data_IF_172120159487
#
_entry.id   IF_172120159487
#
_cell.length_a   1.000
_cell.length_b   1.000
_cell.length_c   1.000
_cell.angle_alpha   90.00
_cell.angle_beta   90.00
_cell.angle_gamma   90.00
#
_symmetry.space_group_name_H-M   'P 1'
#
loop_
_entity.id
_entity.type
_entity.pdbx_description
1 polymer ?
#
# COMPACT_ATOMS: atom_id res chain seq x y z
N UNK A 1 -19.04 -15.23 20.16
CA UNK A 1 -19.56 -16.35 20.28
C UNK A 1 -20.71 -16.68 18.95
N UNK A 2 -21.23 -16.99 18.45
CA UNK A 2 -21.66 -17.62 17.14
C UNK A 2 -23.17 -18.26 17.70
N UNK A 3 -24.63 -17.31 17.26
CA UNK A 3 -25.76 -17.67 17.29
C UNK A 3 -26.42 -18.76 16.79
N UNK A 4 -26.55 -19.46 16.93
CA UNK A 4 -27.12 -20.89 15.97
C UNK A 4 -28.39 -21.10 16.20
N UNK A 5 -29.21 -21.17 14.93
CA UNK A 5 -30.81 -20.62 15.02
C UNK A 5 -31.56 -21.75 14.97
N UNK A 6 -31.03 -22.68 14.53
CA UNK A 6 -31.17 -24.34 15.53
C UNK A 6 -30.63 -25.01 16.53
N UNK A 7 -30.26 -23.77 17.15
CA UNK A 7 -30.03 -24.50 18.64
C UNK A 7 -30.27 -23.94 19.76
N UNK A 8 -30.08 -22.72 19.34
CA UNK A 8 -30.97 -21.58 20.81
C UNK A 8 -30.77 -20.02 20.09
N UNK A 9 -32.43 -19.78 19.49
CA UNK A 9 -32.62 -18.69 19.05
C UNK A 9 -32.41 -17.20 19.75
N UNK A 10 -32.72 -17.53 20.89
CA UNK A 10 -32.65 -16.27 22.25
C UNK A 10 -31.63 -16.69 23.12
N UNK A 11 -30.40 -17.38 22.93
CA UNK A 11 -28.93 -17.28 23.64
C UNK A 11 -28.13 -16.25 23.26
N UNK A 12 -26.78 -16.34 24.39
CA UNK A 12 -25.97 -15.29 24.16
C UNK A 12 -24.70 -15.90 22.83
N UNK A 13 -24.91 -17.07 22.39
CA UNK A 13 -24.42 -17.89 21.51
C UNK A 13 -23.25 -18.70 21.95
N UNK A 14 -22.67 -19.32 21.12
CA UNK A 14 -21.52 -20.38 21.88
C UNK A 14 -20.09 -20.21 21.04
N UNK A 15 -19.35 -20.37 22.05
CA UNK A 15 -17.81 -20.49 22.06
C UNK A 15 -17.04 -21.22 20.51
N UNK A 16 -17.15 -21.24 19.62
CA UNK A 16 -16.60 -21.72 18.16
C UNK A 16 -15.51 -21.01 18.34
N UNK A 17 -14.16 -22.25 17.42
CA UNK A 17 -12.94 -22.00 17.55
C UNK A 17 -12.96 -21.60 15.70
N UNK A 18 -12.15 -20.52 14.95
CA UNK A 18 -12.46 -20.59 13.94
C UNK A 18 -10.86 -21.09 12.62
N UNK A 19 -11.56 -21.75 11.41
CA UNK A 19 -10.18 -22.01 10.75
C UNK A 19 -10.02 -20.80 9.97
N UNK A 20 -8.19 -21.10 9.83
CA UNK A 20 -7.98 -19.72 9.34
C UNK A 20 -7.00 -20.44 7.96
N UNK A 21 -6.09 -19.59 7.38
CA UNK A 21 -5.33 -19.92 6.42
C UNK A 21 -3.46 -20.57 7.28
N UNK A 22 -3.47 -20.26 8.30
CA UNK A 22 -2.11 -20.88 8.66
C UNK A 22 -2.61 -20.05 10.33
N UNK A 23 -2.00 -21.57 10.91
CA UNK A 23 -2.06 -21.27 12.46
C UNK A 23 -0.86 -21.81 13.58
N UNK A 24 0.10 -21.36 14.20
CA UNK A 24 0.83 -21.77 14.49
C UNK A 24 1.64 -21.15 15.81
N UNK A 25 2.53 -21.93 16.71
CA UNK A 25 2.66 -21.01 17.91
C UNK A 25 3.45 -19.72 17.18
N UNK A 26 3.02 -18.13 17.67
CA UNK A 26 3.27 -16.96 16.90
C UNK A 26 3.33 -16.29 15.72
N UNK A 27 2.63 -17.56 14.81
CA UNK A 27 2.34 -17.12 13.41
C UNK A 27 1.07 -17.99 12.93
N UNK A 28 0.49 -17.34 12.04
CA UNK A 28 -0.42 -16.94 11.22
C UNK A 28 -1.34 -15.90 10.55
N UNK A 29 -2.38 -15.85 10.18
CA UNK A 29 -3.65 -15.58 9.97
C UNK A 29 -5.07 -15.26 10.76
N UNK A 30 -4.85 -13.40 10.67
CA UNK A 30 -6.22 -13.55 11.71
C UNK A 30 -6.91 -12.58 10.97
N UNK A 31 -8.20 -12.81 11.06
CA UNK A 31 -9.18 -12.25 10.48
C UNK A 31 -10.60 -12.72 11.03
N UNK A 32 -10.87 -12.11 11.94
CA UNK A 32 -12.47 -12.85 12.65
C UNK A 32 -13.13 -12.43 12.39
N UNK A 33 -14.70 -12.83 12.36
CA UNK A 33 -16.02 -12.08 11.82
C UNK A 33 -15.59 -11.03 12.66
N UNK A 34 -16.52 -9.79 12.42
CA UNK A 34 -17.09 -8.63 12.96
C UNK A 34 -18.42 -9.34 13.56
N UNK A 35 -19.06 -8.44 14.44
CA UNK A 35 -20.20 -8.98 14.97
C UNK A 35 -21.16 -8.59 14.21
N UNK A 36 -22.34 -9.42 14.30
CA UNK A 36 -23.31 -9.40 12.89
C UNK A 36 -22.87 -10.40 11.97
N UNK A 37 -21.92 -10.86 11.33
CA UNK A 37 -21.66 -11.45 10.36
C UNK A 37 -21.74 -12.80 10.26
N UNK A 38 -22.56 -13.13 8.86
CA UNK A 38 -22.95 -14.51 8.88
C UNK A 38 -21.38 -15.31 8.75
N UNK A 39 -21.76 -16.80 9.16
CA UNK A 39 -20.76 -17.76 9.56
C UNK A 39 -21.13 -18.96 8.69
N UNK A 40 -20.25 -19.89 8.42
CA UNK A 40 -20.38 -21.11 7.81
C UNK A 40 -19.46 -21.73 9.15
N UNK A 41 -20.72 -22.96 9.97
CA UNK A 41 -20.52 -23.32 11.13
C UNK A 41 -20.27 -24.77 10.46
N UNK A 42 -19.25 -25.77 11.09
CA UNK A 42 -19.19 -27.07 11.07
C UNK A 42 -19.13 -27.81 12.38
N UNK A 43 -19.01 -28.77 12.82
CA UNK A 43 -19.18 -29.43 14.13
C UNK A 43 -18.46 -30.94 14.05
N UNK A 44 -17.54 -31.03 14.44
CA UNK A 44 -16.23 -32.29 14.76
C UNK A 44 -17.45 -33.35 14.89
N UNK A 45 -16.99 -34.18 14.21
CA UNK A 45 -17.99 -35.88 14.20
C UNK A 45 -19.11 -35.30 14.34
N UNK A 46 -19.80 -34.64 13.81
CA UNK A 46 -21.43 -34.48 13.59
C UNK A 46 -22.00 -34.11 15.71
N UNK A 47 -21.16 -33.46 16.02
CA UNK A 47 -21.46 -33.14 17.71
C UNK A 47 -21.68 -31.62 17.86
N UNK A 48 -22.57 -31.23 17.96
CA UNK A 48 -23.39 -30.05 18.17
C UNK A 48 -22.61 -29.17 19.25
N UNK A 49 -21.70 -29.79 19.66
CA UNK A 49 -21.40 -29.29 20.95
C UNK A 49 -19.99 -28.56 20.76
N UNK A 50 -19.11 -29.17 19.88
CA UNK A 50 -18.44 -29.00 18.98
C UNK A 50 -18.09 -28.37 17.68
N UNK A 51 -18.24 -26.83 18.13
CA UNK A 51 -18.50 -25.67 16.50
C UNK A 51 -17.25 -25.56 16.46
N UNK A 52 -16.76 -25.37 14.86
CA UNK A 52 -15.89 -24.49 14.71
C UNK A 52 -16.09 -24.04 13.29
N UNK A 53 -15.78 -22.76 13.26
CA UNK A 53 -16.46 -21.63 12.10
C UNK A 53 -15.62 -22.17 11.11
N UNK A 54 -15.66 -22.65 10.09
CA UNK A 54 -15.18 -23.12 8.52
C UNK A 54 -14.59 -21.59 7.78
N UNK A 55 -15.62 -20.84 7.74
CA UNK A 55 -15.63 -19.11 6.99
C UNK A 55 -16.42 -18.43 6.95
N UNK A 56 -16.54 -17.51 6.47
CA UNK A 56 -17.76 -16.34 5.78
C UNK A 56 -18.31 -16.88 4.40
N UNK A 57 -19.73 -16.25 4.35
CA UNK A 57 -20.43 -16.10 3.02
C UNK A 57 -20.61 -14.80 2.84
N UNK A 58 -20.80 -14.26 1.88
CA UNK A 58 -21.29 -12.97 1.30
C UNK A 58 -23.44 -13.14 0.93
N UNK A 59 -24.37 -11.77 1.60
CA UNK A 59 -25.49 -12.63 1.28
C UNK A 59 -26.01 -10.96 0.85
N UNK A 60 -26.98 -11.10 0.58
CA UNK A 60 -27.89 -9.54 -0.07
C UNK A 60 -27.80 -8.83 1.60
N UNK A 61 -27.81 -8.90 2.31
CA UNK A 61 -27.50 -7.93 3.83
C UNK A 61 -26.30 -7.34 4.09
N UNK A 62 -25.12 -8.39 3.35
CA UNK A 62 -23.89 -8.38 4.41
C UNK A 62 -22.67 -8.75 2.35
N UNK A 63 -23.12 -7.67 0.97
CA UNK A 63 -22.98 -8.11 -0.43
C UNK A 63 -21.57 -7.85 -0.50
N UNK A 64 -20.54 -8.78 -1.26
CA UNK A 64 -19.49 -8.54 -1.50
C UNK A 64 -18.77 -7.01 -1.67
N UNK A 65 -17.48 -6.90 -1.33
CA UNK A 65 -16.86 -5.45 -1.97
C UNK A 65 -16.65 -5.72 -3.20
N UNK A 66 -16.53 -6.31 -4.23
CA UNK A 66 -16.32 -6.31 -5.96
C UNK A 66 -17.93 -6.94 -6.06
N UNK A 67 -18.59 -6.12 -7.30
CA UNK A 67 -19.66 -6.60 -7.74
C UNK A 67 -19.58 -8.25 -8.33
N UNK A 68 -19.86 -9.42 -8.52
CA UNK A 68 -20.20 -10.47 -9.10
C UNK A 68 -20.21 -10.23 -10.66
N UNK A 69 -19.47 -10.60 -11.79
CA UNK A 69 -19.33 -10.44 -13.08
C UNK A 69 -19.13 -11.77 -13.82
N UNK A 70 -19.41 -11.86 -14.84
CA UNK A 70 -18.88 -12.88 -15.35
C UNK A 70 -17.05 -13.41 -15.41
N UNK A 71 -16.75 -12.13 -16.38
CA UNK A 71 -15.44 -11.94 -16.44
C UNK A 71 -14.49 -11.88 -15.30
N UNK A 72 -15.48 -11.51 -14.23
CA UNK A 72 -14.61 -11.34 -12.62
C UNK A 72 -13.02 -11.37 -12.51
N UNK A 73 -12.86 -10.22 -12.94
CA UNK A 73 -11.09 -9.67 -13.29
C UNK A 73 -11.07 -8.92 -12.18
N UNK A 74 -11.37 -7.90 -10.99
CA UNK A 74 -11.30 -7.98 -9.93
C UNK A 74 -10.88 -8.82 -8.78
N UNK A 75 -10.37 -9.36 -7.70
CA UNK A 75 -10.18 -10.08 -7.18
C UNK A 75 -9.45 -9.33 -5.93
N UNK A 76 -9.55 -9.72 -4.49
CA UNK A 76 -9.01 -8.70 -3.37
C UNK A 76 -9.65 -9.19 -1.76
N UNK A 77 -9.08 -7.93 -0.98
CA UNK A 77 -9.34 -8.26 0.28
C UNK A 77 -9.65 -6.46 0.29
N UNK A 78 -10.54 -6.54 1.02
CA UNK A 78 -11.04 -5.25 1.66
C UNK A 78 -11.52 -4.83 3.11
N UNK A 79 -10.48 -4.53 4.32
CA UNK A 79 -10.95 -4.02 5.22
C UNK A 79 -12.64 -3.96 5.48
N UNK A 80 -12.83 -3.62 6.63
CA UNK A 80 -14.59 -2.73 7.69
C UNK A 80 -13.81 -1.00 7.16
N UNK A 81 -12.64 -0.64 7.55
CA UNK A 81 -12.34 0.60 7.36
C UNK A 81 -11.38 0.92 6.30
N UNK A 82 -11.84 0.33 4.64
CA UNK A 82 -11.78 0.57 3.30
C UNK A 82 -10.25 0.17 2.81
N UNK A 83 -9.28 0.02 2.99
CA UNK A 83 -7.74 -0.63 3.21
C UNK A 83 -8.22 -1.40 2.24
N UNK A 84 -7.42 -1.51 1.15
CA UNK A 84 -7.66 -2.48 0.01
C UNK A 84 -6.53 -2.87 -0.27
N UNK A 85 -6.56 -4.24 -0.53
CA UNK A 85 -5.53 -5.28 -1.95
C UNK A 85 -6.05 -5.53 -3.05
N UNK A 86 -5.92 -5.11 -4.15
CA UNK A 86 -7.05 -5.36 -5.26
C UNK A 86 -6.29 -6.51 -6.52
N UNK A 87 -6.23 -7.22 -6.88
CA UNK A 87 -5.82 -7.02 -8.41
C UNK A 87 -6.81 -7.26 -9.00
N UNK A 88 -6.27 -6.89 -10.64
CA UNK A 88 -6.97 -6.83 -11.99
C UNK A 88 -6.27 -7.60 -12.84
N UNK A 89 -7.12 -8.65 -12.89
CA UNK A 89 -6.71 -9.65 -14.35
C UNK A 89 -6.54 -9.14 -15.74
N UNK A 90 -7.68 -8.10 -16.05
CA UNK A 90 -7.53 -7.47 -17.21
C UNK A 90 -6.42 -6.40 -17.69
N UNK A 91 -6.58 -4.97 -16.71
CA UNK A 91 -5.70 -4.42 -16.82
C UNK A 91 -4.26 -5.52 -16.15
N UNK A 92 -3.77 -6.66 -15.70
CA UNK A 92 -2.45 -7.15 -15.08
C UNK A 92 -2.19 -6.16 -14.67
N UNK A 93 -2.40 -5.86 -13.01
CA UNK A 93 -2.32 -4.57 -12.18
C UNK A 93 -2.60 -5.56 -10.79
N UNK A 94 -1.56 -5.00 -9.60
CA UNK A 94 -1.82 -5.01 -8.11
C UNK A 94 -1.79 -3.50 -7.71
N UNK A 95 -2.79 -3.11 -6.55
CA UNK A 95 -2.89 -2.20 -6.02
C UNK A 95 -3.13 -2.24 -4.48
N UNK A 96 -3.03 -1.65 -3.63
CA UNK A 96 -2.63 -1.39 -2.40
C UNK A 96 -3.20 -0.37 -2.05
N UNK A 97 -4.22 0.31 -1.22
CA UNK A 97 -4.82 1.09 -0.76
C UNK A 97 -5.32 1.80 0.62
N UNK A 98 -5.59 2.84 1.01
CA UNK A 98 -6.27 3.65 2.04
C UNK A 98 -7.36 4.84 1.45
N UNK A 99 -8.25 4.43 2.63
CA UNK A 99 -9.46 5.07 2.01
C UNK A 99 -9.18 6.78 1.71
N UNK A 100 -8.23 7.41 2.28
CA UNK A 100 -7.60 8.58 2.38
C UNK A 100 -6.70 9.07 1.05
N UNK A 101 -6.75 7.77 0.80
CA UNK A 101 -6.10 8.34 -0.62
C UNK A 101 -4.39 8.36 -1.16
N UNK A 102 -3.85 7.46 0.41
CA UNK A 102 -2.51 6.73 0.00
C UNK A 102 -2.87 5.50 -0.84
N UNK A 103 -1.74 5.12 -1.86
CA UNK A 103 -1.87 4.26 -3.12
C UNK A 103 -0.67 3.37 -3.08
N UNK A 104 -0.14 2.24 -3.26
CA UNK A 104 0.81 1.74 -3.99
C UNK A 104 0.05 1.50 -5.53
N UNK A 105 0.26 1.12 -6.82
CA UNK A 105 0.08 0.66 -7.96
C UNK A 105 1.15 -0.15 -8.55
N UNK A 106 1.34 -1.35 -9.29
CA UNK A 106 1.98 -1.94 -10.13
C UNK A 106 0.77 -2.07 -11.06
N UNK A 107 1.72 -2.06 -12.40
CA UNK A 107 0.60 -1.97 -13.49
C UNK A 107 1.52 -2.35 -15.15
N UNK A 108 1.37 -4.05 -15.51
CA UNK A 108 1.99 -4.42 -16.76
C UNK A 108 1.22 -3.35 -17.79
N UNK A 109 -0.11 -2.78 -17.88
CA UNK A 109 -0.43 -2.33 -18.76
C UNK A 109 0.40 -0.89 -19.17
N UNK A 110 -0.04 -0.16 -17.49
CA UNK A 110 1.13 1.29 -17.84
C UNK A 110 2.94 0.45 -17.68
N UNK A 111 2.88 -0.16 -17.83
CA UNK A 111 4.55 -0.71 -17.17
C UNK A 111 5.15 -0.05 -16.37
N UNK A 112 4.89 0.09 -14.81
CA UNK A 112 5.21 0.65 -14.23
C UNK A 112 4.97 0.22 -12.51
N UNK A 113 5.38 1.50 -11.80
CA UNK A 113 5.15 1.04 -10.54
C UNK A 113 5.02 2.53 -10.07
N UNK A 114 4.03 2.84 -9.44
CA UNK A 114 3.55 4.45 -8.57
C UNK A 114 3.40 4.45 -7.71
N UNK A 115 3.65 5.06 -6.54
CA UNK A 115 3.88 5.22 -4.98
C UNK A 115 2.61 6.86 -4.99
N UNK A 116 1.93 7.06 -4.51
CA UNK A 116 1.34 8.07 -4.44
C UNK A 116 0.79 8.41 -2.30
N UNK A 117 0.47 9.33 -2.30
CA UNK A 117 -0.28 10.15 -1.12
C UNK A 117 -1.14 10.53 -0.96
N UNK A 118 -2.08 10.87 0.23
CA UNK A 118 -3.05 11.98 -0.13
C UNK A 118 -2.83 13.57 -0.08
N UNK A 119 -1.52 14.08 -0.18
CA UNK A 119 -0.72 15.32 -0.33
C UNK A 119 -0.32 15.51 -2.00
N UNK A 120 -0.73 15.00 -2.45
CA UNK A 120 0.10 14.62 -4.02
C UNK A 120 1.56 15.05 -4.00
N UNK A 121 2.36 13.95 -2.91
CA UNK A 121 3.09 13.64 -3.62
C UNK A 121 3.37 12.21 -3.99
N UNK A 122 4.40 11.77 -5.19
CA UNK A 122 4.76 11.15 -6.20
C UNK A 122 5.69 10.29 -6.22
N UNK A 123 6.08 8.98 -6.32
CA UNK A 123 7.10 8.10 -6.75
C UNK A 123 6.75 7.30 -7.96
N UNK A 124 7.16 7.70 -9.28
CA UNK A 124 6.76 6.83 -10.26
C UNK A 124 8.06 5.98 -11.13
N UNK A 125 7.85 4.71 -11.13
CA UNK A 125 8.87 4.03 -11.67
C UNK A 125 8.24 3.18 -13.55
N UNK A 126 9.29 3.79 -14.18
CA UNK A 126 8.35 3.07 -15.84
C UNK A 126 9.51 3.34 -16.36
N UNK A 127 8.79 3.14 -18.08
CA UNK A 127 10.04 3.09 -19.08
C UNK A 127 11.02 3.82 -18.93
N UNK A 128 10.44 5.74 -18.79
CA UNK A 128 11.19 6.37 -18.94
C UNK A 128 11.76 6.86 -17.74
N UNK A 129 12.09 5.66 -16.79
CA UNK A 129 12.98 6.24 -16.09
C UNK A 129 12.35 6.44 -14.47
N UNK A 130 12.73 7.15 -13.47
CA UNK A 130 12.44 7.07 -12.13
C UNK A 130 12.07 9.12 -11.53
N UNK A 131 10.85 8.87 -10.88
CA UNK A 131 10.54 10.52 -11.43
C UNK A 131 9.78 10.50 -9.52
N UNK A 132 9.97 11.73 -8.80
CA UNK A 132 9.53 12.31 -7.72
C UNK A 132 9.22 13.41 -7.64
N UNK A 133 8.42 13.56 -7.49
CA UNK A 133 7.75 15.01 -6.89
C UNK A 133 6.61 15.24 -5.87
N UNK A 134 6.87 16.57 -5.38
CA UNK A 134 6.11 16.96 -4.11
C UNK A 134 5.46 18.35 -4.46
N UNK A 135 4.62 18.56 -3.86
CA UNK A 135 4.12 20.26 -4.24
C UNK A 135 4.66 20.53 -2.61
N UNK A 136 5.72 20.03 -2.07
CA UNK A 136 5.99 21.00 -0.95
C UNK A 136 7.61 20.31 -0.88
N UNK A 137 8.15 20.68 0.17
CA UNK A 137 9.30 20.40 0.67
C UNK A 137 9.74 18.55 0.77
N UNK A 138 11.09 18.87 -0.81
CA UNK A 138 11.87 17.51 -0.61
C UNK A 138 13.41 17.36 0.50
N UNK A 139 13.04 16.66 1.07
CA UNK A 139 14.65 16.41 2.37
C UNK A 139 15.09 15.44 1.87
N UNK A 140 16.18 15.66 1.72
CA UNK A 140 17.08 14.70 1.47
C UNK A 140 18.80 14.64 2.18
N UNK A 141 18.79 14.07 3.23
CA UNK A 141 19.49 13.78 4.77
C UNK A 141 20.46 12.51 4.40
N UNK A 142 21.84 12.59 4.60
CA UNK A 142 22.51 11.61 4.60
C UNK A 142 24.04 11.65 6.21
N UNK A 143 24.03 10.84 6.75
CA UNK A 143 24.95 10.52 8.21
C UNK A 143 26.01 10.47 7.56
N UNK A 144 26.35 9.58 6.63
CA UNK A 144 28.00 9.07 5.97
C UNK A 144 27.47 10.07 4.32
N UNK A 145 28.35 9.83 3.34
CA UNK A 145 28.28 10.28 2.07
C UNK A 145 27.14 10.36 1.45
N UNK A 146 26.88 11.21 0.80
CA UNK A 146 25.57 11.42 -0.23
C UNK A 146 26.45 11.97 -1.85
N UNK A 147 26.16 10.38 -2.62
CA UNK A 147 26.87 10.59 -3.74
C UNK A 147 25.68 10.89 -4.68
N UNK A 148 25.94 12.01 -6.07
CA UNK A 148 24.76 12.14 -7.19
C UNK A 148 25.92 12.00 -8.60
N UNK A 149 25.40 10.39 -8.97
CA UNK A 149 26.34 10.36 -10.36
C UNK A 149 25.14 10.74 -11.50
N UNK A 150 25.31 10.95 -12.84
CA UNK A 150 24.75 11.02 -13.50
C UNK A 150 25.56 11.25 -15.01
N UNK A 151 24.88 11.04 -16.23
CA UNK A 151 25.73 12.04 -17.94
C UNK A 151 25.31 13.16 -17.40
N UNK A 152 24.18 13.57 -16.77
CA UNK A 152 24.05 14.89 -17.10
C UNK A 152 23.32 15.32 -15.43
N UNK A 153 24.04 16.53 -14.53
CA UNK A 153 23.38 16.57 -13.59
C UNK A 153 22.60 18.03 -13.49
N UNK A 154 21.55 18.19 -13.13
CA UNK A 154 20.82 20.14 -13.94
C UNK A 154 20.30 20.19 -12.26
N UNK A 155 20.92 21.58 -11.93
CA UNK A 155 19.89 21.76 -10.52
C UNK A 155 19.16 23.22 -11.33
N UNK A 156 17.89 23.86 -10.50
CA UNK A 156 17.31 24.86 -11.04
C UNK A 156 16.30 25.30 -9.53
N UNK A 157 16.82 26.22 -9.03
CA UNK A 157 16.11 26.93 -7.88
C UNK A 157 15.54 28.39 -8.95
N UNK A 158 14.09 28.94 -8.20
CA UNK A 158 13.97 29.97 -8.90
C UNK A 158 13.92 31.04 -8.20
N UNK A 159 14.23 30.88 -6.52
CA UNK A 159 14.69 31.92 -5.36
C UNK A 159 15.83 31.76 -5.19
N UNK A 160 16.73 31.21 -4.78
CA UNK A 160 17.91 30.77 -4.55
C UNK A 160 18.48 29.50 -4.18
N UNK A 161 19.97 29.12 -4.61
CA UNK A 161 20.70 27.78 -4.38
C UNK A 161 21.57 27.65 -3.46
N UNK A 162 22.11 27.07 -2.87
CA UNK A 162 22.95 27.06 -1.93
C UNK A 162 23.57 25.97 -1.85
N UNK A 163 25.02 25.49 -1.88
CA UNK A 163 25.66 24.46 -1.83
C UNK A 163 26.94 25.11 -0.72
N UNK A 164 26.86 24.69 0.59
CA UNK A 164 27.74 24.46 1.00
C UNK A 164 28.62 23.23 1.86
N UNK A 165 30.10 23.26 2.02
CA UNK A 165 31.42 22.41 2.26
C UNK A 165 31.56 22.92 3.50
N UNK A 166 31.11 22.13 4.78
CA UNK A 166 32.24 22.49 6.06
C UNK A 166 33.15 22.79 6.21
N UNK A 167 33.88 21.75 5.84
CA UNK A 167 35.77 21.99 5.97
C UNK A 167 36.15 21.99 4.52
N UNK A 168 35.77 21.47 2.90
CA UNK A 168 35.90 22.16 1.73
C UNK A 168 35.04 21.85 0.84
N UNK A 169 34.83 23.17 0.05
CA UNK A 169 33.90 22.69 -1.73
C UNK A 169 34.61 22.94 -2.53
N UNK A 170 34.52 21.84 -3.32
CA UNK A 170 35.20 21.89 -4.38
C UNK A 170 34.63 21.62 -6.04
N UNK A 171 35.02 22.24 -7.02
CA UNK A 171 34.17 22.30 -8.03
C UNK A 171 35.39 22.37 -9.46
N UNK A 172 35.13 21.03 -10.03
CA UNK A 172 36.47 20.90 -11.21
C UNK A 172 35.44 20.77 -12.31
N UNK A 173 35.67 21.04 -13.95
CA UNK A 173 35.29 20.56 -14.68
C UNK A 173 36.38 20.05 -15.97
N UNK A 174 36.90 19.33 -16.45
CA UNK A 174 37.69 18.71 -16.72
C UNK A 174 38.07 19.60 -18.73
N UNK A 175 36.57 20.45 -18.70
CA UNK A 175 36.48 21.46 -19.86
C UNK A 175 35.97 22.85 -19.65
N UNK A 176 35.37 23.81 -19.95
CA UNK A 176 35.03 24.89 -19.39
C UNK A 176 34.14 25.24 -18.23
N UNK A 177 34.17 25.65 -17.18
CA UNK A 177 33.26 26.04 -16.05
C UNK A 177 32.72 27.55 -16.43
N UNK A 178 31.63 27.85 -16.37
CA UNK A 178 31.09 29.19 -16.60
C UNK A 178 30.06 29.36 -15.39
N UNK A 179 30.38 30.65 -14.61
CA UNK A 179 30.46 31.55 -13.77
C UNK A 179 29.56 33.05 -14.02
N UNK A 180 28.29 32.66 -13.76
CA UNK A 180 27.73 34.24 -14.53
C UNK A 180 26.54 34.61 -13.30
N UNK A 181 26.69 36.02 -13.25
CA UNK A 181 25.81 36.75 -12.18
C UNK A 181 25.94 38.13 -12.78
N UNK A 182 25.08 38.89 -12.18
CA UNK A 182 24.95 40.48 -11.73
C UNK A 182 26.21 41.02 -11.29
N UNK A 183 26.55 40.17 -10.10
CA UNK A 183 27.88 39.99 -9.59
C UNK A 183 27.80 39.03 -8.85
N UNK A 184 29.75 38.86 -9.05
CA UNK A 184 30.38 37.46 -8.35
C UNK A 184 31.21 38.15 -7.54
N UNK A 185 31.23 37.74 -6.12
CA UNK A 185 32.17 37.75 -5.35
C UNK A 185 32.75 36.13 -5.05
N UNK A 186 34.33 37.03 -5.11
CA UNK A 186 35.05 35.68 -4.35
C UNK A 186 35.76 36.37 -3.42
N UNK A 187 36.18 35.76 -2.45
CA UNK A 187 37.06 36.80 -1.61
C UNK A 187 38.21 35.58 -1.03
#
# INVERSE_FOLDING_TARGET
MVRLPTIHLDGEGVWSRLATLDAGENRGTVFRPEIDDEVIVGFVDGDPNQPVVLGMLHSSQHPAPFEAANDNHEKGWVTRSEMKITFNDDEVSLTIETPNGNKILMSDQDGGIVLTDENDNSLTMNSEGITLESPKKISVKATDDLALEGKNVKGKADMSATLEGGSEANLKSGGTTNVQGATVKIN
#
